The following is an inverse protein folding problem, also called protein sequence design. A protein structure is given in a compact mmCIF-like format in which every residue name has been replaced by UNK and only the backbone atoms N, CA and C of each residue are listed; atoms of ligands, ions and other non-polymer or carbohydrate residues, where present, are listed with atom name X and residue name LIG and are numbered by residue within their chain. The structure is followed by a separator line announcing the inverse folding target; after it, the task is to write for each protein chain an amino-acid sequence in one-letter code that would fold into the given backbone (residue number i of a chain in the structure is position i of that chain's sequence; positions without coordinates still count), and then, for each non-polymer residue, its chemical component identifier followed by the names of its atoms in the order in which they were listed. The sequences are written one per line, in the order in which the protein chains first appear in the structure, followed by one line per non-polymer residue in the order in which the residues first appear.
data_IF_450566845014
#
_entry.id   IF_450566845014
#
_cell.length_a   1.000
_cell.length_b   1.000
_cell.length_c   1.000
_cell.angle_alpha   90.00
_cell.angle_beta   90.00
_cell.angle_gamma   90.00
#
_symmetry.space_group_name_H-M   'P 1'
#
loop_
_entity.id
_entity.type
_entity.pdbx_description
1 polymer ?
#
# COMPACT_ATOMS: atom_id res chain seq x y z
N UNK A 1 17.71 -18.35 -27.82
CA UNK A 1 16.80 -19.00 -26.80
C UNK A 1 17.10 -18.10 -25.11
N UNK A 2 16.10 -17.24 -25.47
CA UNK A 2 16.10 -16.53 -24.21
C UNK A 2 15.99 -17.15 -22.89
N UNK A 3 16.68 -17.94 -21.62
CA UNK A 3 17.23 -19.12 -20.57
C UNK A 3 15.44 -17.97 -20.32
N UNK A 4 14.42 -19.27 -19.53
CA UNK A 4 13.40 -18.44 -18.81
C UNK A 4 13.29 -18.19 -17.15
N UNK A 5 13.63 -17.15 -16.68
CA UNK A 5 14.44 -16.40 -15.87
C UNK A 5 13.82 -18.45 -14.66
N UNK A 6 14.60 -18.42 -13.67
CA UNK A 6 14.40 -19.25 -12.52
C UNK A 6 13.16 -18.92 -12.27
N UNK A 7 12.05 -19.72 -11.81
CA UNK A 7 11.21 -19.34 -11.03
C UNK A 7 11.41 -19.42 -9.53
N UNK A 8 11.35 -18.01 -8.75
CA UNK A 8 11.48 -18.50 -7.49
C UNK A 8 10.67 -18.95 -6.82
N UNK A 9 11.51 -19.41 -5.85
CA UNK A 9 10.67 -20.56 -4.99
C UNK A 9 11.22 -20.19 -3.82
N UNK A 10 10.05 -20.12 -2.83
CA UNK A 10 10.30 -19.71 -1.12
C UNK A 10 10.80 -21.27 -0.42
N UNK A 11 11.44 -21.04 0.45
CA UNK A 11 12.30 -21.69 1.27
C UNK A 11 11.43 -22.51 2.14
N UNK A 12 11.76 -23.77 2.40
CA UNK A 12 10.74 -25.02 3.44
C UNK A 12 10.46 -24.22 4.39
N UNK A 13 10.73 -23.38 5.06
CA UNK A 13 9.98 -22.56 6.35
C UNK A 13 8.79 -21.55 5.73
N UNK A 14 9.47 -20.89 4.70
CA UNK A 14 8.31 -19.87 4.23
C UNK A 14 7.06 -20.58 3.04
N UNK A 15 7.35 -21.51 2.64
CA UNK A 15 6.39 -22.51 2.45
C UNK A 15 5.34 -22.80 3.24
N UNK A 16 6.12 -23.51 4.52
CA UNK A 16 5.29 -23.74 5.88
C UNK A 16 4.20 -22.57 6.25
N UNK A 17 4.69 -21.24 6.26
CA UNK A 17 3.98 -20.85 6.79
C UNK A 17 3.09 -19.58 5.99
N UNK A 18 3.29 -19.81 4.67
CA UNK A 18 2.32 -19.27 3.62
C UNK A 18 2.08 -19.74 2.62
N UNK A 19 3.07 -21.16 2.25
CA UNK A 19 2.29 -21.48 0.82
C UNK A 19 1.53 -23.30 1.18
N UNK A 20 0.95 -23.33 2.31
CA UNK A 20 0.42 -23.85 2.71
C UNK A 20 -0.79 -24.08 3.86
N UNK A 21 -1.85 -24.13 3.60
CA UNK A 21 -3.06 -23.72 4.39
C UNK A 21 -2.97 -24.52 6.16
N UNK A 22 -4.29 -24.50 6.26
CA UNK A 22 -4.50 -24.88 7.85
C UNK A 22 -4.45 -26.42 7.48
N UNK A 23 -5.29 -26.73 6.83
CA UNK A 23 -5.18 -28.54 6.38
C UNK A 23 -4.14 -29.17 5.93
N UNK A 24 -3.34 -28.04 5.55
CA UNK A 24 -1.84 -28.82 5.39
C UNK A 24 -1.66 -29.16 3.64
N UNK A 25 -2.66 -28.48 2.94
CA UNK A 25 -2.32 -28.53 1.70
C UNK A 25 -1.80 -27.25 0.90
N UNK A 26 -1.22 -26.99 -0.10
CA UNK A 26 -1.00 -25.95 -1.51
C UNK A 26 -1.60 -24.96 -1.32
N UNK A 27 -1.45 -23.81 -0.98
CA UNK A 27 -2.25 -22.66 -1.06
C UNK A 27 -1.66 -20.99 -1.56
N UNK A 28 -2.37 -20.46 -2.19
CA UNK A 28 -1.48 -19.09 -2.26
C UNK A 28 -1.42 -17.88 -1.00
N UNK A 29 -0.17 -17.70 -1.21
CA UNK A 29 -0.31 -16.62 0.39
C UNK A 29 -1.17 -15.76 0.33
N UNK A 30 -1.27 -14.92 -0.61
CA UNK A 30 -2.81 -14.19 -0.17
C UNK A 30 -4.22 -14.84 0.48
N UNK A 31 -4.44 -15.88 -0.14
CA UNK A 31 -5.77 -16.64 0.49
C UNK A 31 -4.90 -17.33 2.11
N UNK A 32 -3.96 -17.92 2.62
CA UNK A 32 -3.63 -18.04 3.47
C UNK A 32 -3.70 -16.76 4.54
N UNK A 33 -3.02 -15.24 4.07
CA UNK A 33 -3.04 -14.39 4.86
C UNK A 33 -4.58 -14.14 5.31
N UNK A 34 -5.33 -13.90 4.31
CA UNK A 34 -6.61 -14.03 4.64
C UNK A 34 -7.68 -14.79 5.38
N UNK A 35 -7.41 -16.10 5.20
CA UNK A 35 -8.05 -17.02 6.05
C UNK A 35 -7.64 -16.95 7.70
N UNK A 36 -6.16 -16.52 7.70
CA UNK A 36 -5.72 -16.89 8.80
C UNK A 36 -6.53 -15.71 9.85
N UNK A 37 -7.14 -14.88 9.15
CA UNK A 37 -7.65 -14.10 10.04
C UNK A 37 -9.10 -14.50 10.53
N UNK A 38 -9.51 -16.07 10.09
CA UNK A 38 -10.61 -16.26 10.81
C UNK A 38 -9.90 -17.45 11.71
N UNK A 39 -8.58 -17.16 12.00
CA UNK A 39 -8.10 -18.13 13.07
C UNK A 39 -6.90 -18.77 12.70
N UNK A 40 -5.79 -19.40 13.89
CA UNK A 40 -4.24 -20.19 13.31
C UNK A 40 -3.20 -18.83 12.69
N UNK A 41 -3.22 -17.36 12.54
CA UNK A 41 -2.54 -16.50 12.71
C UNK A 41 -1.72 -16.67 13.83
N UNK A 42 -1.89 -16.52 15.01
CA UNK A 42 -0.91 -16.32 16.38
C UNK A 42 -0.26 -17.37 16.08
N UNK A 43 -0.35 -18.88 15.55
CA UNK A 43 0.81 -19.80 15.65
C UNK A 43 1.71 -19.85 14.43
N UNK A 44 1.54 -18.40 13.53
CA UNK A 44 2.59 -18.17 12.57
C UNK A 44 3.38 -17.25 12.75
N UNK A 45 3.04 -16.22 13.40
CA UNK A 45 3.21 -15.06 14.13
C UNK A 45 4.72 -15.10 14.37
N UNK A 46 5.28 -15.83 15.27
CA UNK A 46 6.19 -15.64 15.96
C UNK A 46 7.89 -15.88 15.02
N UNK A 47 7.31 -17.16 13.82
CA UNK A 47 8.07 -17.37 13.15
C UNK A 47 8.44 -16.37 11.91
N UNK A 48 7.12 -15.54 11.76
CA UNK A 48 7.33 -14.64 10.78
C UNK A 48 8.14 -13.10 11.08
N UNK A 49 7.67 -13.39 12.43
CA UNK A 49 8.62 -12.03 13.12
C UNK A 49 10.28 -12.61 12.56
N UNK A 50 10.46 -13.96 13.05
CA UNK A 50 11.86 -14.17 12.93
C UNK A 50 12.40 -13.73 11.36
N UNK A 51 11.22 -14.20 10.58
CA UNK A 51 11.87 -14.24 9.14
C UNK A 51 11.94 -12.57 8.09
N UNK A 52 11.12 -12.03 9.17
CA UNK A 52 11.04 -9.97 8.90
C UNK A 52 12.42 -10.15 9.58
N UNK A 53 13.12 -10.23 10.50
CA UNK A 53 14.03 -9.56 11.37
C UNK A 53 15.61 -10.09 10.57
N UNK A 54 15.10 -10.93 10.14
CA UNK A 54 16.67 -11.79 9.32
C UNK A 54 16.79 -11.28 8.37
N UNK A 55 18.24 -10.75 8.52
CA UNK A 55 18.73 -9.40 7.29
C UNK A 55 19.56 -10.73 6.05
N UNK A 56 19.88 -11.73 6.53
CA UNK A 56 19.94 -12.77 5.51
C UNK A 56 18.82 -13.91 4.88
N UNK A 57 17.69 -13.23 5.37
CA UNK A 57 16.66 -14.12 4.45
C UNK A 57 16.04 -13.56 3.23
N UNK A 58 15.85 -14.29 2.38
CA UNK A 58 15.38 -13.53 1.12
C UNK A 58 14.07 -12.74 0.83
N UNK A 59 14.85 -11.40 0.14
CA UNK A 59 13.66 -10.21 0.18
C UNK A 59 12.20 -10.89 0.16
N UNK A 60 11.67 -11.04 -0.88
CA UNK A 60 10.38 -11.56 -1.40
C UNK A 60 10.00 -12.63 -0.26
N UNK A 61 10.24 -12.75 0.67
CA UNK A 61 10.38 -14.11 2.17
C UNK A 61 9.97 -12.95 2.96
N UNK A 62 10.68 -11.72 3.43
CA UNK A 62 10.86 -10.22 4.12
C UNK A 62 9.56 -9.94 3.69
N UNK A 63 9.09 -9.64 2.33
CA UNK A 63 7.81 -8.75 2.05
C UNK A 63 6.64 -9.54 2.29
N UNK A 64 6.50 -10.59 2.27
CA UNK A 64 5.45 -11.53 2.67
C UNK A 64 5.53 -11.56 3.51
N UNK A 65 6.62 -11.96 4.76
CA UNK A 65 6.12 -11.87 6.36
C UNK A 65 5.63 -10.55 6.78
N UNK A 66 6.29 -9.38 6.29
CA UNK A 66 5.87 -7.96 6.56
C UNK A 66 4.34 -8.09 6.04
N UNK A 67 3.58 -8.11 5.35
CA UNK A 67 2.41 -8.02 4.84
C UNK A 67 1.15 -8.97 5.17
N UNK A 68 1.71 -10.14 5.56
CA UNK A 68 1.32 -10.72 6.77
C UNK A 68 1.29 -10.18 8.04
N UNK A 69 1.84 -10.01 9.12
CA UNK A 69 2.63 -9.46 10.40
C UNK A 69 1.12 -8.37 9.84
N UNK A 70 1.32 -7.40 8.75
CA UNK A 70 0.86 -6.23 8.95
C UNK A 70 -1.07 -6.68 8.77
N UNK A 71 -1.46 -7.17 8.22
CA UNK A 71 -2.34 -7.68 7.68
C UNK A 71 -3.46 -8.12 8.85
N UNK A 72 -2.19 -9.09 9.97
CA UNK A 72 -3.28 -9.86 11.31
C UNK A 72 -2.86 -8.43 12.38
N UNK A 73 -2.73 -7.56 11.81
CA UNK A 73 -2.51 -6.65 13.26
C UNK A 73 -1.18 -6.39 13.81
N UNK A 74 -0.27 -7.15 13.38
CA UNK A 74 0.94 -7.33 14.51
C UNK A 74 1.80 -6.11 14.67
N UNK A 75 2.01 -5.52 15.78
CA UNK A 75 3.34 -4.39 15.83
C UNK A 75 4.20 -4.52 15.13
N UNK A 76 4.80 -6.07 14.89
CA UNK A 76 6.36 -5.61 14.16
C UNK A 76 6.03 -5.52 12.54
N UNK A 77 4.99 -5.44 11.92
CA UNK A 77 4.00 -5.19 10.73
C UNK A 77 4.56 -3.93 10.87
N UNK A 78 3.65 -3.26 11.64
CA UNK A 78 3.29 -1.84 11.45
C UNK A 78 4.75 -1.24 11.21
N UNK A 79 5.36 -1.41 12.11
CA UNK A 79 6.89 -0.92 12.56
C UNK A 79 7.82 -1.05 11.67
N UNK A 80 8.03 -2.20 10.80
CA UNK A 80 8.47 -2.30 9.35
C UNK A 80 7.97 -1.63 8.03
N UNK A 81 6.57 -1.15 8.15
CA UNK A 81 5.70 -0.18 7.27
C UNK A 81 6.39 0.95 7.17
N UNK A 82 6.48 1.12 8.66
CA UNK A 82 6.77 2.76 9.43
C UNK A 82 7.98 2.82 8.41
N UNK A 83 8.94 2.11 9.09
CA UNK A 83 10.29 2.50 8.48
C UNK A 83 10.74 2.47 7.26
N UNK A 84 10.09 1.30 6.65
CA UNK A 84 10.46 1.22 5.00
C UNK A 84 9.75 2.57 4.39
N UNK A 85 8.78 3.30 4.80
CA UNK A 85 8.13 4.63 4.37
C UNK A 85 9.18 5.71 4.68
N UNK A 86 9.98 5.72 5.80
CA UNK A 86 11.32 6.47 6.18
C UNK A 86 11.84 6.91 4.84
N UNK A 87 12.69 5.66 4.34
CA UNK A 87 13.19 5.72 3.19
C UNK A 87 13.14 4.95 2.33
N UNK A 88 12.56 5.13 1.23
CA UNK A 88 11.32 3.69 0.50
C UNK A 88 12.30 3.94 -0.60
N UNK A 89 13.60 4.01 -0.83
CA UNK A 89 14.36 4.24 -2.27
C UNK A 89 15.43 2.76 -1.57
N UNK A 90 15.82 2.63 -0.15
CA UNK A 90 16.49 1.67 0.63
C UNK A 90 16.18 0.37 1.18
N UNK A 91 14.53 0.04 0.70
CA UNK A 91 14.15 -1.19 0.97
C UNK A 91 14.33 -2.32 0.22
N UNK A 92 15.05 -3.12 1.03
CA UNK A 92 15.64 -4.40 1.07
C UNK A 92 15.16 -4.79 0.00
N UNK A 93 13.97 -5.39 0.74
CA UNK A 93 12.37 -5.58 -0.35
C UNK A 93 11.81 -5.00 -1.51
N UNK A 94 12.19 -3.24 -2.21
CA UNK A 94 11.61 -3.29 -2.64
C UNK A 94 11.94 -3.62 -3.95
N UNK A 95 10.64 -3.85 -5.11
CA UNK A 95 11.02 -4.52 -6.56
C UNK A 95 10.53 -6.16 -6.36
N UNK A 96 10.07 -6.59 -5.56
CA UNK A 96 9.23 -8.13 -5.24
C UNK A 96 8.36 -8.44 -5.67
N UNK A 97 7.61 -6.94 -5.70
CA UNK A 97 6.16 -7.30 -5.79
C UNK A 97 6.45 -6.35 -6.91
N UNK A 98 5.05 -7.03 -8.28
CA UNK A 98 5.04 -6.13 -9.77
C UNK A 98 3.89 -6.43 -9.88
N UNK A 99 3.03 -5.13 -10.26
CA UNK A 99 1.61 -5.15 -10.69
C UNK A 99 1.54 -6.00 -11.87
N UNK A 100 0.61 -6.81 -12.56
CA UNK A 100 0.55 -7.96 -13.76
C UNK A 100 0.48 -6.91 -14.78
N UNK A 101 -0.07 -5.78 -14.80
CA UNK A 101 -0.36 -5.42 -16.16
C UNK A 101 0.81 -4.43 -17.09
N UNK A 102 1.29 -3.76 -15.67
CA UNK A 102 2.20 -2.84 -16.14
C UNK A 102 3.60 -3.09 -15.72
N UNK A 103 3.77 -4.40 -14.96
CA UNK A 103 5.06 -5.31 -14.54
C UNK A 103 5.91 -3.70 -14.22
N UNK A 104 5.41 -2.88 -12.93
CA UNK A 104 6.07 -1.65 -11.87
C UNK A 104 6.05 -2.32 -10.83
N UNK A 105 6.46 -2.11 -10.02
CA UNK A 105 7.26 -2.33 -8.51
C UNK A 105 5.97 -1.93 -7.56
N UNK A 106 5.39 -2.70 -7.17
CA UNK A 106 3.87 -2.41 -6.27
C UNK A 106 4.46 -2.36 -5.23
N UNK A 107 5.35 -2.82 -4.49
CA UNK A 107 5.92 -3.41 -2.87
C UNK A 107 5.23 -2.07 -1.98
N UNK A 108 4.98 -1.37 -2.26
CA UNK A 108 4.27 -0.12 -1.58
C UNK A 108 2.82 -0.63 -1.51
N UNK A 109 2.47 -0.63 -2.82
CA UNK A 109 0.85 -0.70 -2.88
C UNK A 109 -0.06 -2.00 -1.96
N UNK A 110 1.24 -3.02 -2.27
CA UNK A 110 1.05 -4.19 -1.23
C UNK A 110 0.71 -3.88 0.29
N UNK A 111 2.04 -2.84 0.55
CA UNK A 111 2.01 -2.40 1.95
C UNK A 111 0.39 -1.79 2.61
N UNK A 112 0.04 -1.31 1.58
CA UNK A 112 -0.98 -0.18 1.80
C UNK A 112 -2.32 -1.10 1.98
N UNK A 113 -2.35 -2.34 1.07
CA UNK A 113 -2.97 -3.48 0.86
C UNK A 113 -3.40 -3.52 2.30
N UNK A 114 -2.28 -4.13 2.74
CA UNK A 114 -2.16 -4.97 4.35
C UNK A 114 -2.21 -4.29 5.38
N UNK A 115 -2.22 -2.83 5.44
CA UNK A 115 -2.04 -1.61 6.47
C UNK A 115 -4.04 -1.63 6.55
N UNK A 116 -4.69 -1.71 5.12
CA UNK A 116 -6.39 -1.90 4.84
C UNK A 116 -6.99 -3.03 5.26
N UNK A 117 -6.17 -4.10 4.76
CA UNK A 117 -6.90 -5.32 5.62
C UNK A 117 -6.92 -5.53 7.27
N UNK A 118 -6.05 -5.36 7.28
CA UNK A 118 -5.76 -5.21 9.18
C UNK A 118 -7.13 -4.57 10.32
N UNK A 119 -7.56 -3.40 9.51
CA UNK A 119 -8.40 -2.78 10.31
C UNK A 119 -9.52 -4.04 11.26
N UNK A 120 -9.73 -4.96 10.40
CA UNK A 120 -10.73 -5.92 11.52
C UNK A 120 -9.72 -7.06 13.14
N UNK A 121 -9.08 -6.22 12.65
CA UNK A 121 -7.88 -7.10 14.22
C UNK A 121 -7.33 -5.89 14.98
N UNK A 122 -7.60 -4.76 14.18
CA UNK A 122 -6.93 -3.74 15.21
C UNK A 122 -7.21 -4.08 17.09
N UNK A 123 -8.53 -3.48 17.28
CA UNK A 123 -9.50 -4.05 18.33
C UNK A 123 -8.95 -5.14 19.32
N UNK A 124 -8.91 -6.40 18.74
CA UNK A 124 -8.38 -7.53 19.26
C UNK A 124 -6.89 -6.91 19.45
N UNK A 125 -6.24 -6.84 18.48
CA UNK A 125 -4.34 -6.71 18.76
C UNK A 125 -4.23 -5.32 19.58
N UNK A 126 -5.27 -4.58 19.62
CA UNK A 126 -4.91 -3.55 20.46
C UNK A 126 -4.03 -2.18 20.05
N UNK A 127 -4.02 -2.65 18.70
CA UNK A 127 -3.05 -1.63 17.64
C UNK A 127 -3.68 -0.94 16.21
N UNK A 128 -4.19 -0.19 16.88
CA UNK A 128 -5.23 0.82 16.16
C UNK A 128 -4.85 2.03 16.03
N UNK A 129 -3.61 2.18 16.76
CA UNK A 129 -2.87 3.64 16.92
C UNK A 129 -1.80 3.59 16.41
N UNK A 130 -0.90 2.19 15.72
CA UNK A 130 0.10 1.83 15.03
C UNK A 130 -0.39 1.59 13.29
N UNK A 131 -1.65 1.22 13.24
CA UNK A 131 -2.45 1.17 11.90
C UNK A 131 -2.31 2.63 11.76
N UNK A 132 -2.91 4.00 12.13
CA UNK A 132 -2.81 5.02 11.80
C UNK A 132 -1.78 5.12 11.34
N UNK A 133 -0.60 5.05 12.26
CA UNK A 133 0.56 5.39 11.69
C UNK A 133 1.36 4.89 10.60
N UNK A 134 1.66 3.81 10.18
CA UNK A 134 1.23 3.09 9.46
C UNK A 134 0.84 4.04 7.89
N UNK A 135 -0.42 3.96 8.09
CA UNK A 135 -1.15 4.53 6.93
C UNK A 135 -0.56 6.11 6.53
N UNK A 136 -0.68 6.81 8.03
CA UNK A 136 0.29 8.22 7.51
C UNK A 136 1.59 7.83 6.64
N UNK A 137 1.97 7.11 7.20
CA UNK A 137 3.31 6.91 6.74
C UNK A 137 3.76 6.57 5.58
N UNK A 138 2.78 5.93 4.78
CA UNK A 138 2.52 5.25 3.45
C UNK A 138 1.97 6.30 2.80
N UNK A 139 0.61 7.22 3.13
CA UNK A 139 0.27 8.62 2.23
C UNK A 139 1.22 9.63 2.76
N UNK A 140 2.33 9.62 3.61
CA UNK A 140 2.86 10.85 3.30
C UNK A 140 4.14 10.84 2.06
N UNK A 141 4.29 9.12 1.77
CA UNK A 141 5.24 9.31 0.53
C UNK A 141 4.04 8.62 -1.00
N UNK A 142 2.87 8.45 -0.60
CA UNK A 142 2.25 8.39 -1.87
C UNK A 142 2.92 9.65 -3.20
N UNK A 143 3.15 10.45 -2.87
CA UNK A 143 3.87 10.94 -4.66
C UNK A 143 5.01 10.74 -5.15
N UNK A 144 5.78 9.85 -4.13
CA UNK A 144 7.39 9.54 -4.65
C UNK A 144 7.31 7.60 -5.02
N UNK A 145 6.50 7.14 -4.60
CA UNK A 145 5.98 6.08 -5.00
C UNK A 145 4.84 5.64 -5.29
N UNK A 146 5.14 4.12 -6.46
CA UNK A 146 3.76 3.64 -6.83
C UNK A 146 3.01 2.96 -5.75
N UNK A 147 1.61 3.28 -5.76
CA UNK A 147 0.25 2.59 -5.18
C UNK A 147 -0.57 2.37 -6.02
N UNK A 148 -1.07 2.85 -7.26
CA UNK A 148 -2.08 2.30 -7.84
C UNK A 148 -3.52 2.74 -7.26
N UNK A 149 -4.30 1.85 -7.37
CA UNK A 149 -5.42 2.14 -6.26
C UNK A 149 -5.58 1.46 -4.88
N UNK A 150 -4.23 0.96 -4.59
CA UNK A 150 -4.23 -0.01 -3.17
C UNK A 150 -4.04 1.12 -1.92
N UNK A 151 -3.99 2.52 -2.75
CA UNK A 151 -4.10 4.00 -1.35
C UNK A 151 -5.70 3.65 -1.31
N UNK A 152 -6.82 3.43 -1.89
CA UNK A 152 -8.38 3.60 -1.79
C UNK A 152 -8.45 2.85 -0.18
N UNK A 153 -7.85 1.51 0.16
CA UNK A 153 -7.65 0.51 1.21
C UNK A 153 -7.65 1.36 2.89
N UNK A 154 -6.48 2.56 2.32
CA UNK A 154 -6.25 3.32 3.42
C UNK A 154 -7.13 4.54 3.71
N UNK A 155 -7.86 4.88 2.97
CA UNK A 155 -8.61 6.04 2.82
C UNK A 155 -9.67 6.13 3.67
N UNK A 156 -9.81 5.14 5.09
CA UNK A 156 -11.26 5.17 5.51
C UNK A 156 -11.39 6.55 6.55
N UNK A 157 -12.62 6.83 7.07
CA UNK A 157 -12.58 8.02 8.01
C UNK A 157 -12.10 8.66 8.88
N UNK A 158 -11.48 7.43 9.56
CA UNK A 158 -10.68 7.52 10.95
C UNK A 158 -9.46 7.75 10.56
N UNK A 159 -8.49 7.29 9.46
CA UNK A 159 -6.80 7.61 8.72
C UNK A 159 -7.55 8.77 8.20
N UNK A 160 -8.27 9.38 7.34
CA UNK A 160 -8.55 10.49 7.14
C UNK A 160 -8.14 11.66 8.08
N UNK A 161 -9.75 11.29 8.74
CA UNK A 161 -9.35 12.63 9.95
C UNK A 161 -8.11 12.56 10.50
N UNK A 162 -7.65 11.99 10.94
CA UNK A 162 -5.88 11.68 11.80
C UNK A 162 -5.05 12.28 10.76
N UNK A 163 -4.88 12.05 9.16
CA UNK A 163 -3.77 12.46 8.30
C UNK A 163 -4.09 13.45 7.31
N UNK A 164 -4.98 14.59 8.04
CA UNK A 164 -5.28 15.46 7.06
C UNK A 164 -4.15 16.18 6.28
N UNK A 165 -3.49 16.86 7.32
CA UNK A 165 -1.72 17.29 7.16
C UNK A 165 -1.15 16.60 6.30
N UNK A 166 -1.31 15.22 5.59
CA UNK A 166 -0.31 14.51 5.25
C UNK A 166 -0.60 14.42 3.89
N UNK A 167 -2.14 14.62 4.05
CA UNK A 167 -3.23 14.74 2.70
C UNK A 167 -3.01 15.74 2.16
N UNK A 168 -2.85 16.49 2.71
CA UNK A 168 -3.05 17.87 2.02
C UNK A 168 -1.48 18.42 1.11
N UNK A 169 -0.02 17.71 2.31
CA UNK A 169 1.08 17.74 1.70
C UNK A 169 1.05 17.54 0.80
N UNK A 170 1.17 15.88 0.82
CA UNK A 170 1.03 15.01 -0.05
C UNK A 170 0.26 15.56 -2.18
N UNK A 171 -0.49 15.64 -1.62
CA UNK A 171 -1.21 16.28 -2.97
C UNK A 171 -0.60 17.24 -3.57
N UNK A 172 -0.23 18.41 -2.30
CA UNK A 172 0.21 19.63 -2.95
C UNK A 172 1.61 19.14 -3.89
N UNK A 173 2.52 18.54 -2.80
CA UNK A 173 3.87 18.27 -3.31
C UNK A 173 3.68 17.23 -4.86
N UNK A 174 2.44 16.30 -4.66
CA UNK A 174 2.57 15.50 -5.65
C UNK A 174 1.87 16.09 -7.65
N UNK A 175 1.57 17.26 -7.04
CA UNK A 175 0.55 18.31 -8.21
C UNK A 175 1.79 19.14 -8.54
N UNK A 176 2.92 19.84 -7.77
CA UNK A 176 4.15 20.55 -8.36
C UNK A 176 5.17 19.23 -9.11
N UNK A 177 5.21 17.90 -8.70
CA UNK A 177 6.21 17.53 -9.58
C UNK A 177 5.21 16.72 -10.89
N UNK A 178 3.66 16.39 -11.12
CA UNK A 178 3.51 16.84 -12.25
C UNK A 178 3.71 17.64 -12.84
N UNK A 179 3.25 19.02 -12.26
CA UNK A 179 3.40 20.15 -13.37
C UNK A 179 5.11 20.22 -13.75
N UNK A 180 5.98 20.08 -13.45
CA UNK A 180 7.32 20.14 -13.70
C UNK A 180 7.58 19.02 -14.25
N UNK A 181 6.86 18.51 -14.98
CA UNK A 181 7.16 17.61 -16.16
C UNK A 181 8.61 16.22 -15.79
N UNK A 182 7.97 16.12 -14.43
CA UNK A 182 9.09 15.04 -14.23
C UNK A 182 8.81 13.53 -14.59
N UNK A 183 9.95 12.78 -14.87
CA UNK A 183 9.97 11.69 -15.48
C UNK A 183 9.96 10.54 -14.34
N UNK A 184 7.98 10.66 -13.88
CA UNK A 184 7.10 9.73 -13.13
C UNK A 184 7.30 8.49 -13.79
N UNK A 185 7.61 6.97 -13.06
CA UNK A 185 6.87 5.96 -13.70
C UNK A 185 5.80 5.21 -13.67
N UNK A 186 5.40 5.53 -12.88
CA UNK A 186 4.21 5.43 -12.40
C UNK A 186 2.57 6.31 -12.49
N UNK A 187 2.07 5.50 -12.39
CA UNK A 187 0.49 7.17 -12.39
C UNK A 187 0.06 7.59 -11.11
N UNK A 188 1.06 8.79 -11.08
CA UNK A 188 1.02 9.51 -9.87
C UNK A 188 -0.59 10.29 -10.01
N UNK A 189 -1.02 10.42 -11.04
CA UNK A 189 -2.27 11.59 -11.17
C UNK A 189 -3.12 10.30 -10.94
N UNK A 190 -3.42 9.51 -11.36
CA UNK A 190 -4.48 8.20 -10.22
C UNK A 190 -4.17 8.58 -8.63
N UNK A 191 -2.86 8.37 -8.30
CA UNK A 191 -2.76 8.31 -7.10
C UNK A 191 -3.09 9.35 -6.19
N UNK A 192 -3.06 10.68 -6.84
CA UNK A 192 -3.45 11.96 -6.49
C UNK A 192 -5.19 12.52 -6.76
N UNK A 193 -5.78 11.89 -7.47
CA UNK A 193 -6.99 11.68 -7.65
C UNK A 193 -7.64 11.32 -6.88
N UNK A 194 -7.53 10.12 -5.69
CA UNK A 194 -7.87 9.32 -5.14
C UNK A 194 -7.75 10.08 -3.22
N UNK A 195 -6.43 10.54 -3.23
CA UNK A 195 -6.54 11.32 -2.19
C UNK A 195 -6.93 12.91 -2.12
N UNK A 196 -7.30 13.70 -3.13
CA UNK A 196 -8.10 15.03 -3.40
C UNK A 196 -9.60 14.04 -3.20
N UNK A 197 -10.17 13.02 -3.93
CA UNK A 197 -11.27 12.90 -3.09
C UNK A 197 -11.50 12.65 -1.52
N UNK A 198 -10.71 12.09 -1.19
CA UNK A 198 -10.68 11.45 0.47
C UNK A 198 -10.20 13.19 1.01
N UNK A 199 -9.68 14.26 0.40
CA UNK A 199 -9.80 15.79 1.11
C UNK A 199 -11.24 16.35 1.22
N UNK A 200 -12.28 15.62 0.47
CA UNK A 200 -13.53 16.57 0.42
C UNK A 200 -14.74 16.08 1.80
N UNK A 201 -13.89 14.97 2.13
CA UNK A 201 -14.83 14.80 3.69
C UNK A 201 -14.33 15.49 4.92
N UNK A 202 -13.18 16.53 4.57
CA UNK A 202 -12.95 17.15 5.75
C UNK A 202 -12.77 18.76 5.51
N UNK A 203 -12.33 19.07 4.13
CA UNK A 203 -12.13 20.69 3.55
C UNK A 203 -13.03 20.30 1.75
N UNK A 204 -14.00 20.58 1.97
CA UNK A 204 -14.19 20.40 0.26
C UNK A 204 -13.63 22.24 -0.73
N UNK A 205 -13.48 23.00 0.26
CA UNK A 205 -13.39 24.11 -0.79
C UNK A 205 -11.81 23.66 -1.17
N UNK A 206 -11.17 23.26 -0.17
CA UNK A 206 -9.55 23.13 -1.01
C UNK A 206 -9.67 21.52 -1.55
N UNK A 207 -10.36 20.95 -1.56
CA UNK A 207 -10.63 19.48 -2.39
C UNK A 207 -10.29 20.23 -3.99
N UNK A 208 -11.72 21.08 -3.89
CA UNK A 208 -12.10 21.57 -4.96
C UNK A 208 -10.95 22.17 -5.99
N UNK A 209 -10.28 22.95 -4.94
CA UNK A 209 -9.01 23.64 -5.70
C UNK A 209 -8.15 22.86 -6.22
N UNK A 210 -7.96 21.86 -5.07
CA UNK A 210 -6.33 20.78 -5.41
C UNK A 210 -7.01 19.81 -6.72
N UNK A 211 -8.23 20.00 -7.03
CA UNK A 211 -8.81 19.09 -8.38
C UNK A 211 -8.51 20.02 -9.35
N UNK A 212 -9.26 21.00 -9.44
CA UNK A 212 -8.32 22.24 -10.25
C UNK A 212 -7.20 22.10 -10.65
N UNK A 213 -6.24 21.93 -9.77
CA UNK A 213 -4.88 22.18 -10.38
C UNK A 213 -4.25 20.88 -10.64
N UNK A 214 -4.39 19.63 -10.24
CA UNK A 214 -4.40 18.63 -10.58
C UNK A 214 -4.93 18.11 -12.06
N UNK A 215 -5.92 19.02 -12.54
CA UNK A 215 -6.46 18.54 -14.22
C UNK A 215 -5.81 19.73 -14.80
N UNK A 216 -5.17 20.70 -14.31
CA UNK A 216 -4.33 21.74 -15.02
C UNK A 216 -2.97 21.07 -15.06
N UNK A 217 -2.62 20.27 -14.24
CA UNK A 217 -1.26 19.77 -14.25
C UNK A 217 -1.11 18.76 -15.22
N UNK A 218 -2.39 17.99 -16.05
CA UNK A 218 -2.55 17.29 -16.77
C UNK A 218 -2.03 15.32 -16.25
N UNK A 219 -3.42 15.51 -14.79
CA UNK A 219 -2.73 13.83 -14.24
C UNK A 219 -3.19 12.68 -15.45
N UNK A 220 -3.29 12.59 -16.82
CA UNK A 220 -4.03 11.51 -17.51
C UNK A 220 -5.08 10.86 -17.01
N UNK A 221 -5.82 10.47 -18.25
CA UNK A 221 -6.89 10.35 -18.23
C UNK A 221 -7.84 8.86 -17.03
N UNK A 222 -6.97 8.01 -16.43
CA UNK A 222 -7.32 8.04 -14.94
C UNK A 222 -7.89 8.14 -13.90
N UNK A 223 -7.14 9.38 -14.02
CA UNK A 223 -7.16 10.24 -12.73
C UNK A 223 -8.46 11.31 -12.68
N UNK A 224 -8.40 11.48 -14.22
CA UNK A 224 -9.69 12.46 -14.73
C UNK A 224 -11.33 11.85 -14.75
N UNK A 225 -11.20 10.13 -14.87
CA UNK A 225 -12.08 9.58 -14.74
C UNK A 225 -12.41 9.20 -13.10
N UNK A 226 -11.87 9.12 -12.38
CA UNK A 226 -11.61 8.84 -10.86
C UNK A 226 -12.09 10.30 -10.09
N UNK A 227 -11.77 11.35 -11.09
CA UNK A 227 -12.85 12.76 -9.99
C UNK A 227 -13.97 12.75 -10.42
N UNK A 228 -14.09 12.41 -12.22
CA UNK A 228 -15.26 12.25 -12.81
C UNK A 228 -16.32 11.75 -11.94
N UNK A 229 -16.28 10.36 -11.63
CA UNK A 229 -17.03 9.73 -10.33
C UNK A 229 -17.19 9.75 -8.94
N UNK A 230 -16.60 10.34 -9.07
CA UNK A 230 -16.31 10.54 -6.91
C UNK A 230 -17.44 11.89 -6.91
N UNK A 231 -17.33 13.17 -8.12
CA UNK A 231 -17.88 14.28 -8.05
C UNK A 231 -19.42 14.58 -9.05
N UNK A 232 -19.56 13.03 -9.70
CA UNK A 232 -20.76 12.95 -10.70
C UNK A 232 -20.57 14.17 -11.44
N UNK A 233 -19.41 14.81 -11.64
CA UNK A 233 -19.50 16.10 -12.86
C UNK A 233 -19.02 15.28 -14.03
N UNK A 234 -19.00 15.01 -15.55
CA UNK A 234 -18.43 15.08 -16.22
C UNK A 234 -17.28 16.37 -16.87
N UNK A 235 -17.35 17.59 -16.05
CA UNK A 235 -16.57 18.55 -16.12
C UNK A 235 -14.84 18.13 -16.13
N UNK A 236 -14.47 17.14 -15.47
CA UNK A 236 -13.37 16.27 -15.09
C UNK A 236 -12.68 15.93 -16.03
N UNK A 237 -13.41 15.11 -17.22
CA UNK A 237 -13.22 14.58 -18.34
C UNK A 237 -12.61 15.59 -19.56
N UNK A 238 -13.04 16.74 -19.64
CA UNK A 238 -12.44 17.88 -20.19
C UNK A 238 -11.14 18.74 -19.91
#
# INVERSE_FOLDING_TARGET
MAESPERWLPSPEMRALLFTDFDGEPADPDDVIADALDGGYAERTPALIAVLQDGSADPAERLLACAALTSWADSAGYEAVIAAAAAPDDVVWRGQSYDRFFSQDDTFGQLADAVGASRDMVDERGTAQQRIEAARALIAIADLVQFDRHLGPLLESNVIDACQDEIRATVDRGIQRLAADDRIPFDLGLQLALLTVAMRRFDEPAAATAMRRLVAANPGDRARRELAEATGSSLWLM
#
